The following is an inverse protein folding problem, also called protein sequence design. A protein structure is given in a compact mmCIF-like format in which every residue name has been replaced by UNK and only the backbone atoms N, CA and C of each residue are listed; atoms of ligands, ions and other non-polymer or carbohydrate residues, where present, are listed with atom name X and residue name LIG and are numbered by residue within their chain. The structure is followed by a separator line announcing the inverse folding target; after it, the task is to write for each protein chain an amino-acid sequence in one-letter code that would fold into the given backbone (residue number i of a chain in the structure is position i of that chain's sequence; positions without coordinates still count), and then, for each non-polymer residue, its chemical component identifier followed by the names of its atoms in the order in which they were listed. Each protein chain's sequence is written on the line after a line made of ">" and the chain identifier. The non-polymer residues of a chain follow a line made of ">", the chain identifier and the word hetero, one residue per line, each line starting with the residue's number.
data_IF_785870765098
#
_entry.id   IF_785870765098
#
_cell.length_a   1.000
_cell.length_b   1.000
_cell.length_c   1.000
_cell.angle_alpha   90.00
_cell.angle_beta   90.00
_cell.angle_gamma   90.00
#
_symmetry.space_group_name_H-M   'P 1'
#
loop_
_entity.id
_entity.type
_entity.pdbx_description
1 polymer ?
#
# COMPACT_ATOMS: atom_id res chain seq x y z
N UNK A 1 12.29 -21.91 12.29
CA UNK A 1 12.64 -21.59 11.00
C UNK A 1 11.90 -20.30 10.75
N UNK A 2 12.88 -19.21 10.96
CA UNK A 2 12.47 -18.10 10.68
C UNK A 2 12.03 -17.49 9.48
N UNK A 3 10.93 -17.32 9.03
CA UNK A 3 10.53 -17.20 7.75
C UNK A 3 9.92 -15.83 7.45
N UNK A 4 10.99 -15.21 6.20
CA UNK A 4 11.44 -14.22 5.73
C UNK A 4 10.38 -14.06 4.55
N UNK A 5 9.46 -12.96 4.26
CA UNK A 5 8.43 -12.24 3.26
C UNK A 5 9.17 -10.89 2.90
N UNK A 6 9.53 -10.60 1.61
CA UNK A 6 9.84 -9.66 0.98
C UNK A 6 8.54 -9.48 -0.07
N UNK A 7 7.55 -8.29 0.04
CA UNK A 7 6.42 -7.59 -0.59
C UNK A 7 7.31 -6.35 -1.45
N UNK A 8 7.19 -6.43 -2.57
CA UNK A 8 7.48 -5.50 -3.14
C UNK A 8 6.13 -4.83 -3.67
N UNK A 9 6.14 -3.61 -3.07
CA UNK A 9 5.19 -2.99 -3.71
C UNK A 9 4.98 -2.11 -5.06
N UNK A 10 4.34 -3.29 -6.00
CA UNK A 10 4.90 -2.43 -7.65
C UNK A 10 3.76 -1.02 -7.28
N UNK A 11 2.78 -1.52 -8.05
CA UNK A 11 1.42 -0.33 -8.00
C UNK A 11 0.91 -0.33 -6.49
N UNK A 12 1.35 0.65 -5.75
CA UNK A 12 1.02 0.73 -4.55
C UNK A 12 -0.19 0.62 -3.92
N UNK A 13 -0.94 1.00 -4.99
CA UNK A 13 -2.41 1.57 -4.73
C UNK A 13 -3.12 0.23 -4.85
N UNK A 14 -2.72 -1.31 -5.18
CA UNK A 14 -4.05 -2.58 -5.09
C UNK A 14 -2.91 -4.09 -4.82
N UNK A 15 -1.66 -3.67 -5.69
CA UNK A 15 -1.00 -5.11 -5.19
C UNK A 15 -0.35 -5.68 -3.89
N UNK A 16 0.65 -4.50 -3.56
CA UNK A 16 1.35 -5.05 -2.29
C UNK A 16 1.02 -4.53 -1.43
N UNK A 17 0.32 -3.48 -0.69
CA UNK A 17 -0.44 -3.28 0.69
C UNK A 17 -1.36 -4.23 0.61
N UNK A 18 -2.32 -4.69 0.01
CA UNK A 18 -3.27 -5.76 -0.16
C UNK A 18 -2.12 -7.22 0.17
N UNK A 19 -1.16 -7.20 -0.74
CA UNK A 19 -0.75 -8.14 0.03
C UNK A 19 0.08 -8.67 0.96
N UNK A 20 0.46 -7.11 1.89
CA UNK A 20 0.92 -6.99 3.20
C UNK A 20 0.02 -7.10 4.15
N UNK A 21 -1.74 -6.99 3.99
CA UNK A 21 -2.61 -6.84 4.53
C UNK A 21 -3.38 -8.40 4.77
N UNK A 22 -3.10 -8.82 3.63
CA UNK A 22 -3.26 -10.42 3.73
C UNK A 22 -2.44 -11.21 4.35
N UNK A 23 -1.17 -11.36 4.21
CA UNK A 23 -0.08 -11.82 5.09
C UNK A 23 -0.72 -11.38 6.64
N UNK A 24 -0.84 -10.18 6.57
CA UNK A 24 -0.92 -10.13 8.87
C UNK A 24 -1.92 -10.65 8.79
N UNK A 25 -3.39 -10.77 8.35
CA UNK A 25 -4.77 -11.04 8.44
C UNK A 25 -4.71 -12.84 8.43
N UNK A 26 -3.84 -13.28 7.46
CA UNK A 26 -3.51 -14.42 7.54
C UNK A 26 -2.52 -15.18 8.60
N UNK A 27 -2.01 -14.61 9.41
CA UNK A 27 -1.42 -14.60 10.74
C UNK A 27 0.18 -14.82 10.74
N UNK A 28 0.26 -14.62 9.48
CA UNK A 28 2.20 -13.98 9.00
C UNK A 28 2.81 -13.40 10.17
N UNK A 29 3.36 -13.67 11.55
CA UNK A 29 3.61 -12.88 12.27
C UNK A 29 5.15 -12.78 12.23
N UNK A 30 5.82 -13.47 11.54
CA UNK A 30 7.70 -13.54 11.19
C UNK A 30 7.63 -12.00 10.26
N UNK A 31 8.88 -11.90 10.04
CA UNK A 31 9.60 -10.25 9.62
C UNK A 31 8.95 -10.61 8.31
N UNK A 32 8.53 -8.89 7.71
CA UNK A 32 7.87 -8.97 6.78
C UNK A 32 8.49 -7.43 6.46
N UNK A 33 9.40 -7.59 5.42
CA UNK A 33 10.12 -6.63 4.56
C UNK A 33 9.46 -5.83 3.15
N UNK A 34 9.02 -4.50 3.35
CA UNK A 34 8.02 -3.91 1.96
C UNK A 34 9.33 -3.10 1.84
N UNK A 35 9.39 -3.17 0.37
CA UNK A 35 10.16 -2.84 -0.27
C UNK A 35 9.68 -1.15 -1.55
N UNK A 36 10.09 -0.33 -1.58
CA UNK A 36 9.54 1.04 -2.12
C UNK A 36 10.25 1.73 -2.44
N UNK A 37 9.85 2.62 -3.54
CA UNK A 37 10.68 3.49 -4.42
C UNK A 37 9.90 5.18 -3.48
N UNK A 38 9.07 5.10 -3.21
CA UNK A 38 9.04 6.18 -2.27
C UNK A 38 8.80 6.35 -1.17
N UNK A 39 9.33 7.56 -0.77
CA UNK A 39 9.55 7.58 0.94
C UNK A 39 8.26 7.86 1.54
N UNK A 40 6.73 7.87 0.65
CA UNK A 40 5.73 8.22 1.82
C UNK A 40 4.92 6.69 1.74
N UNK A 41 3.88 7.15 3.26
CA UNK A 41 3.32 5.58 3.35
C UNK A 41 2.36 4.92 1.69
N UNK A 42 2.12 4.02 1.64
CA UNK A 42 1.35 3.88 0.23
C UNK A 42 -0.17 4.01 0.41
N UNK A 43 -0.29 5.27 -1.01
CA UNK A 43 -1.94 5.89 -0.56
C UNK A 43 -2.45 5.01 -2.37
N UNK A 44 -4.01 5.59 -2.61
CA UNK A 44 -4.83 5.78 -3.60
C UNK A 44 -3.92 6.47 -4.49
N UNK A 45 -3.47 6.10 -5.31
CA UNK A 45 -2.56 7.00 -6.69
C UNK A 45 -4.30 7.11 -7.57
N UNK A 46 -5.18 6.26 -7.22
CA UNK A 46 -6.36 6.44 -8.48
C UNK A 46 -7.48 7.47 -7.72
N UNK A 47 -6.94 8.10 -6.63
CA UNK A 47 -7.61 9.41 -6.36
C UNK A 47 -6.63 10.59 -6.95
N UNK A 48 -5.52 10.56 -7.44
CA UNK A 48 -4.82 11.74 -7.71
C UNK A 48 -5.18 11.70 -9.21
N UNK A 49 -6.13 10.75 -9.94
CA UNK A 49 -6.02 10.89 -11.05
C UNK A 49 -7.82 11.07 -11.67
N UNK A 50 -8.63 10.61 -10.75
CA UNK A 50 -10.02 10.16 -11.05
C UNK A 50 -10.71 11.44 -9.91
N UNK A 51 -10.32 11.60 -8.99
CA UNK A 51 -11.00 11.97 -7.91
C UNK A 51 -10.69 13.58 -7.82
N UNK A 52 -9.57 13.79 -7.41
CA UNK A 52 -9.10 14.97 -7.24
C UNK A 52 -9.05 16.12 -8.66
N UNK A 53 -8.81 15.61 -9.77
CA UNK A 53 -9.06 15.87 -10.57
C UNK A 53 -10.50 16.50 -11.37
N UNK A 54 -11.50 15.59 -10.36
CA UNK A 54 -12.60 15.74 -10.63
C UNK A 54 -13.53 16.65 -9.76
N UNK A 55 -12.34 17.27 -8.50
CA UNK A 55 -13.18 18.18 -7.14
C UNK A 55 -13.75 17.01 -6.60
N UNK A 56 -13.67 15.83 -6.28
CA UNK A 56 -14.88 15.24 -5.67
C UNK A 56 -13.97 14.88 -4.39
N UNK A 57 -12.65 14.92 -4.09
CA UNK A 57 -11.83 14.80 -3.06
C UNK A 57 -10.82 15.63 -3.16
N UNK A 58 -10.01 16.21 -1.87
CA UNK A 58 -8.88 17.48 -1.70
C UNK A 58 -7.61 16.47 -1.37
N UNK A 59 -6.88 16.62 -1.93
CA UNK A 59 -5.66 15.95 -2.01
C UNK A 59 -4.79 15.85 -0.52
N UNK A 60 -5.19 16.49 0.12
CA UNK A 60 -4.96 16.28 1.63
C UNK A 60 -5.74 14.85 2.29
N UNK A 61 -7.16 14.28 1.74
CA UNK A 61 -8.08 13.16 2.04
C UNK A 61 -7.73 11.80 1.28
N UNK A 62 -6.32 12.24 0.54
CA UNK A 62 -5.91 10.91 -0.13
C UNK A 62 -5.76 9.54 0.89
N UNK A 63 -6.34 8.71 0.94
CA UNK A 63 -6.13 7.58 1.82
C UNK A 63 -4.89 6.75 1.47
N UNK A 64 -4.48 6.63 2.77
CA UNK A 64 -3.10 5.77 2.50
C UNK A 64 -3.67 3.91 3.17
N UNK A 65 -3.05 3.28 2.25
CA UNK A 65 -3.09 1.61 2.08
C UNK A 65 -2.80 0.63 3.00
N UNK A 66 -2.39 1.24 4.21
CA UNK A 66 -1.45 0.24 5.38
C UNK A 66 -1.89 0.72 6.73
#
# INVERSE_FOLDING_TARGET
>A
MDRLAAVGLGDPATGGSAAVKALREEGFTSKLVVVEREKQAPYDRTALSKFIPQGEMDINEVPFLL
#
